data_IF_282144643555
#
_entry.id   IF_282144643555
#
_cell.length_a   1.000
_cell.length_b   1.000
_cell.length_c   1.000
_cell.angle_alpha   90.00
_cell.angle_beta   90.00
_cell.angle_gamma   90.00
#
_symmetry.space_group_name_H-M   'P 1'
#
loop_
_entity.id
_entity.type
_entity.pdbx_description
1 polymer ?
#
# COMPACT_ATOMS: atom_id res chain seq x y z
N UNK A 1 1.90 16.46 -4.67
CA UNK A 1 3.26 15.50 -3.75
C UNK A 1 3.99 14.94 -4.73
N UNK A 2 5.06 15.38 -5.24
CA UNK A 2 6.06 14.43 -6.44
C UNK A 2 6.49 13.27 -5.63
N UNK A 3 6.60 12.16 -6.68
CA UNK A 3 7.07 11.03 -6.61
C UNK A 3 8.52 10.90 -6.15
N UNK A 4 9.45 11.89 -6.09
CA UNK A 4 10.41 11.66 -5.03
C UNK A 4 10.56 11.22 -3.65
N UNK A 5 9.34 12.04 -3.06
CA UNK A 5 9.16 11.55 -1.73
C UNK A 5 9.09 10.20 -1.00
N UNK A 6 8.02 9.34 -1.93
CA UNK A 6 7.92 7.95 -1.45
C UNK A 6 9.08 7.17 -1.64
N UNK A 7 10.39 7.25 -2.22
CA UNK A 7 10.99 6.55 -2.53
C UNK A 7 12.86 7.13 -1.71
N UNK A 8 12.79 8.05 -1.65
CA UNK A 8 14.01 8.36 -0.64
C UNK A 8 14.02 7.97 1.01
N UNK A 9 14.92 6.88 1.70
CA UNK A 9 15.08 6.83 2.42
C UNK A 9 15.47 7.63 3.88
N UNK A 10 13.96 7.29 4.33
CA UNK A 10 13.44 7.55 5.64
C UNK A 10 12.11 7.44 6.38
N UNK A 11 11.39 6.15 6.30
CA UNK A 11 10.17 6.18 6.94
C UNK A 11 8.72 6.71 6.01
N UNK A 12 7.68 5.96 6.42
CA UNK A 12 6.55 6.92 6.09
C UNK A 12 6.11 8.06 6.68
N UNK A 13 5.62 8.92 6.89
CA UNK A 13 5.10 9.81 7.55
C UNK A 13 3.60 9.62 7.88
N UNK A 14 3.22 10.39 9.30
CA UNK A 14 1.91 10.16 9.56
C UNK A 14 1.04 10.56 8.79
N UNK A 15 1.04 11.61 8.03
CA UNK A 15 -0.01 12.27 7.19
C UNK A 15 -0.11 11.32 5.78
N UNK A 16 1.26 10.69 5.43
CA UNK A 16 1.09 10.00 4.41
C UNK A 16 0.80 8.80 4.56
N UNK A 17 0.79 8.42 5.78
CA UNK A 17 -0.05 6.36 6.18
C UNK A 17 -1.70 7.62 6.13
N UNK A 18 -2.39 8.29 6.43
CA UNK A 18 -3.24 8.61 6.48
C UNK A 18 -3.56 9.12 4.64
N UNK A 19 -3.06 9.70 3.97
CA UNK A 19 -3.32 9.81 2.78
C UNK A 19 -3.36 8.37 1.51
N UNK A 20 -2.77 7.16 2.25
CA UNK A 20 -2.58 6.49 1.64
C UNK A 20 -3.39 5.27 2.32
N UNK A 21 -4.77 5.46 3.44
CA UNK A 21 -5.60 5.13 3.34
C UNK A 21 -6.44 5.38 2.59
N UNK A 22 -6.80 6.69 2.95
CA UNK A 22 -7.82 7.29 1.40
C UNK A 22 -7.48 7.00 0.00
N UNK A 23 -6.14 6.62 -0.23
CA UNK A 23 -6.07 6.14 -1.51
C UNK A 23 -6.59 4.68 -1.55
N UNK A 24 -5.98 3.92 -0.61
CA UNK A 24 -7.11 2.24 -0.61
C UNK A 24 -8.06 2.24 -0.74
N UNK A 25 -8.97 3.40 0.35
CA UNK A 25 -10.34 3.55 0.47
C UNK A 25 -10.65 3.60 -1.13
N UNK A 26 -10.53 4.27 -1.75
CA UNK A 26 -10.73 4.67 -3.13
C UNK A 26 -10.41 3.92 -4.22
N UNK A 27 -9.57 3.18 -4.04
CA UNK A 27 -8.94 2.00 -4.54
C UNK A 27 -10.15 0.55 -5.09
N UNK A 28 -10.55 0.70 -3.10
CA UNK A 28 -11.34 -0.95 -3.11
C UNK A 28 -12.87 -0.29 -3.43
N UNK A 29 -12.96 1.36 -3.35
CA UNK A 29 -14.19 1.73 -3.34
C UNK A 29 -15.63 1.46 -1.87
N UNK A 30 -14.34 1.22 -0.91
CA UNK A 30 -15.15 1.14 0.15
C UNK A 30 -14.22 1.65 1.42
N UNK A 31 -14.58 2.64 2.37
CA UNK A 31 -14.08 3.60 3.63
C UNK A 31 -13.43 2.49 4.32
N UNK A 32 -11.50 2.72 4.37
CA UNK A 32 -10.99 2.15 5.19
C UNK A 32 -11.06 2.46 6.91
N UNK A 33 -11.57 1.56 7.39
CA UNK A 33 -10.74 2.03 8.97
C UNK A 33 -9.66 2.27 9.43
N UNK A 34 -8.96 2.51 10.56
CA UNK A 34 -7.89 2.41 11.42
C UNK A 34 -7.89 0.57 11.94
N UNK A 35 -9.23 0.33 12.38
CA UNK A 35 -8.95 -1.61 12.52
C UNK A 35 -8.63 -2.06 10.83
N UNK A 36 -9.35 -1.89 9.93
CA UNK A 36 -9.02 -2.37 8.62
C UNK A 36 -7.49 -2.40 7.96
N UNK A 37 -6.94 -0.99 8.33
CA UNK A 37 -5.34 -0.75 8.06
C UNK A 37 -4.65 -1.81 9.46
N UNK A 38 -5.03 -2.00 10.42
CA UNK A 38 -4.19 -3.01 11.39
C UNK A 38 -4.24 -4.31 11.00
N UNK A 39 -5.47 -4.82 10.37
CA UNK A 39 -5.82 -5.83 9.54
C UNK A 39 -4.99 -6.50 8.58
N UNK A 40 -4.50 -5.22 7.79
CA UNK A 40 -3.66 -5.23 6.43
C UNK A 40 -2.27 -5.53 6.88
N UNK A 41 -2.31 -4.62 8.30
CA UNK A 41 -0.70 -4.69 8.51
C UNK A 41 -0.13 -5.76 9.18
N UNK A 42 -1.03 -6.83 9.53
CA UNK A 42 -1.15 -7.97 10.42
C UNK A 42 -1.04 -7.70 11.81
N UNK A 43 -1.03 -6.24 12.56
CA UNK A 43 -1.20 -6.26 14.01
C UNK A 43 -2.86 -7.33 14.76
N UNK A 44 -2.19 -6.86 15.78
CA UNK A 44 -3.26 -8.00 16.96
C UNK A 44 -4.33 -7.07 16.66
N UNK A 45 -5.47 -7.77 17.24
CA UNK A 45 -7.21 -7.38 16.83
C UNK A 45 -7.02 -6.70 17.98
N UNK A 46 -6.20 -6.27 19.39
CA UNK A 46 -6.50 -5.61 20.24
C UNK A 46 -5.11 -4.71 20.18
N UNK A 47 -5.76 -3.79 20.11
CA UNK A 47 -5.05 -2.39 20.42
C UNK A 47 -4.18 -2.02 18.29
N UNK A 48 -4.26 -3.04 17.60
CA UNK A 48 -4.00 -2.69 16.52
C UNK A 48 -4.71 -1.40 15.84
N UNK A 49 -5.81 -1.21 16.13
CA UNK A 49 -6.09 0.21 15.58
C UNK A 49 -5.73 1.15 16.55
N UNK A 50 -5.35 1.26 17.89
CA UNK A 50 -4.37 2.54 18.58
C UNK A 50 -3.45 2.45 17.78
N UNK A 51 -2.47 1.06 17.35
CA UNK A 51 -1.14 1.36 16.84
C UNK A 51 -1.14 2.35 15.40
N UNK A 52 -2.49 1.65 14.44
CA UNK A 52 -2.59 2.82 13.26
C UNK A 52 -2.27 4.46 13.62
N UNK A 53 -3.44 4.71 14.45
CA UNK A 53 -3.86 5.61 14.75
C UNK A 53 -2.70 6.61 15.38
N UNK A 54 -1.44 6.43 16.16
CA UNK A 54 -0.61 6.39 16.58
C UNK A 54 0.48 6.88 15.57
N UNK A 55 0.53 5.81 14.71
CA UNK A 55 0.83 5.97 12.97
C UNK A 55 0.79 7.02 12.50
N UNK A 56 -0.22 7.54 12.50
CA UNK A 56 -1.29 8.27 11.70
C UNK A 56 -0.55 9.68 11.85
N UNK A 57 0.15 9.81 13.46
CA UNK A 57 0.50 11.06 14.02
C UNK A 57 1.41 10.70 13.47
N UNK A 58 2.72 9.77 14.28
CA UNK A 58 4.39 9.84 14.61
C UNK A 58 5.40 9.20 13.03
N UNK A 59 3.97 8.78 12.34
CA UNK A 59 4.91 7.51 11.37
C UNK A 59 4.85 6.29 12.16
N UNK A 60 4.69 5.18 10.87
CA UNK A 60 5.15 4.01 11.52
C UNK A 60 6.41 3.51 11.22
N UNK A 61 6.34 2.25 11.87
CA UNK A 61 7.70 1.89 12.02
C UNK A 61 8.18 1.48 10.78
N UNK A 62 9.78 1.15 10.34
CA UNK A 62 10.27 0.28 9.19
C UNK A 62 9.66 -0.67 8.58
N UNK A 63 9.54 -1.77 9.73
CA UNK A 63 8.67 -2.83 8.74
C UNK A 63 7.23 -2.56 8.35
N UNK A 64 6.35 -1.57 9.10
CA UNK A 64 5.58 -1.78 8.64
C UNK A 64 5.06 -0.49 7.59
N UNK A 65 6.32 0.30 6.96
CA UNK A 65 6.39 0.67 6.22
C UNK A 65 6.58 0.26 4.67
N UNK A 66 7.41 -1.29 4.86
CA UNK A 66 7.30 -2.15 3.83
C UNK A 66 5.95 -2.97 3.69
N UNK A 67 5.20 -3.29 4.25
CA UNK A 67 3.65 -3.73 4.34
C UNK A 67 3.16 -2.61 3.51
N UNK A 68 2.82 -1.51 4.31
CA UNK A 68 2.51 0.01 3.89
C UNK A 68 2.23 0.21 2.10
N UNK A 69 3.70 0.04 2.01
CA UNK A 69 4.59 0.64 0.47
C UNK A 69 3.76 -0.56 -0.37
N UNK A 70 3.82 -1.95 -0.39
CA UNK A 70 3.31 -2.84 -1.38
C UNK A 70 2.14 -2.80 -1.43
N UNK A 71 1.22 -2.95 -0.30
CA UNK A 71 -0.10 -2.32 -0.47
C UNK A 71 -0.68 -0.95 -0.91
N UNK A 72 0.20 -0.31 -1.17
CA UNK A 72 -0.34 0.85 -2.03
C UNK A 72 -0.25 0.91 -3.09
N UNK A 73 0.13 -0.46 -3.76
CA UNK A 73 0.35 -0.81 -4.92
C UNK A 73 -1.08 -1.14 -5.79
N UNK A 74 -1.89 -1.90 -4.85
CA UNK A 74 -3.75 -1.52 -5.16
C UNK A 74 -4.20 -0.44 -5.67
N UNK A 75 -3.45 0.89 -5.68
CA UNK A 75 -3.89 1.88 -5.72
C UNK A 75 -3.42 2.91 -7.20
N UNK A 76 -4.34 3.09 -8.37
CA UNK A 76 -3.75 3.67 -9.06
C UNK A 76 -2.90 4.59 -8.85
N UNK A 77 -2.85 5.45 -7.76
CA UNK A 77 -2.17 6.23 -7.92
C UNK A 77 -0.99 6.35 -7.36
N UNK A 78 -0.34 5.42 -7.00
CA UNK A 78 1.50 4.73 -6.43
C UNK A 78 2.17 3.98 -7.62
N UNK A 79 3.23 4.60 -8.34
CA UNK A 79 3.54 3.57 -9.17
C UNK A 79 3.81 2.26 -8.48
N UNK A 80 3.89 1.20 -9.48
CA UNK A 80 3.75 -0.16 -9.19
C UNK A 80 5.71 0.12 -9.04
N UNK A 81 6.50 -0.26 -7.88
CA UNK A 81 7.58 0.30 -7.82
C UNK A 81 8.31 -0.71 -8.46
N UNK A 82 9.57 -0.19 -9.85
CA UNK A 82 10.58 -1.11 -10.59
C UNK A 82 11.38 -1.53 -9.54
N UNK A 83 11.44 -1.32 -8.80
CA UNK A 83 12.24 -1.96 -7.93
C UNK A 83 12.25 -3.28 -6.71
N UNK A 84 10.57 -3.61 -6.89
CA UNK A 84 10.36 -5.21 -7.09
C UNK A 84 10.02 -5.53 -8.25
N UNK A 85 11.05 -6.48 -8.82
CA UNK A 85 11.18 -7.40 -9.94
C UNK A 85 10.10 -7.97 -10.05
N UNK A 86 8.98 -7.25 -10.09
CA UNK A 86 7.36 -7.87 -10.17
C UNK A 86 7.67 -8.40 -11.74
N UNK A 87 8.02 -7.53 -12.52
CA UNK A 87 8.02 -8.19 -14.00
C UNK A 87 9.79 -7.57 -14.65
N UNK A 88 9.87 -8.77 -14.43
CA UNK A 88 11.54 -8.89 -15.22
C UNK A 88 11.27 -8.52 -16.06
N UNK A 89 12.27 -7.23 -16.62
CA UNK A 89 12.54 -6.92 -17.62
C UNK A 89 12.58 -7.13 -19.13
N UNK A 90 13.32 -8.61 -19.07
CA UNK A 90 13.40 -9.38 -20.29
C UNK A 90 12.38 -10.42 -20.40
N UNK A 91 11.36 -10.71 -19.64
CA UNK A 91 10.07 -11.50 -19.77
C UNK A 91 8.79 -11.03 -20.74
N UNK A 92 9.19 -9.49 -20.12
CA UNK A 92 7.29 -9.14 -20.72
C UNK A 92 8.05 -7.73 -21.69
N UNK A 93 7.37 -8.16 -22.54
CA UNK A 93 6.97 -7.01 -24.05
C UNK A 93 6.16 -5.61 -23.22
N UNK A 94 7.01 -4.62 -24.26
CA UNK A 94 6.68 -3.32 -23.60
C UNK A 94 5.30 -3.42 -23.86
N UNK A 95 4.48 -3.81 -24.90
CA UNK A 95 3.00 -3.67 -24.82
C UNK A 95 2.52 -4.47 -23.80
N UNK A 96 2.56 -5.49 -23.61
CA UNK A 96 1.91 -6.10 -22.27
C UNK A 96 1.95 -5.63 -21.01
N UNK A 97 2.82 -4.30 -20.92
CA UNK A 97 3.50 -3.87 -19.30
C UNK A 97 2.29 -3.24 -18.78
N UNK A 98 1.39 -2.28 -19.85
CA UNK A 98 -0.31 -1.91 -19.54
C UNK A 98 -0.90 -2.94 -18.34
N UNK A 99 -1.22 -4.24 -19.09
CA UNK A 99 -2.12 -4.82 -19.03
C UNK A 99 -1.57 -5.96 -17.79
N UNK A 100 -0.39 -6.43 -17.34
CA UNK A 100 -0.10 -6.53 -16.54
C UNK A 100 0.03 -6.04 -15.27
N UNK A 101 0.31 -4.54 -15.11
CA UNK A 101 -0.04 -3.82 -14.11
C UNK A 101 -0.90 -3.78 -13.74
N UNK A 102 -2.23 -4.03 -14.70
CA UNK A 102 -4.06 -3.58 -14.11
C UNK A 102 -4.22 -5.08 -13.50
N UNK A 103 -3.40 -6.16 -14.11
CA UNK A 103 -3.25 -7.33 -13.32
C UNK A 103 -3.10 -7.90 -12.29
N UNK A 104 -2.09 -7.53 -12.23
CA UNK A 104 -1.30 -7.01 -10.60
C UNK A 104 -2.14 -6.01 -9.63
N UNK A 105 -2.20 -5.40 -10.31
CA UNK A 105 -3.18 -4.33 -9.37
C UNK A 105 -4.66 -5.17 -9.03
N UNK A 106 -5.39 -5.55 -9.69
CA UNK A 106 -6.33 -6.33 -9.39
C UNK A 106 -6.20 -7.56 -8.36
N UNK A 107 -4.85 -8.28 -8.55
CA UNK A 107 -4.74 -9.15 -7.41
C UNK A 107 -4.11 -8.67 -6.30
N UNK A 108 -3.20 -7.44 -6.32
CA UNK A 108 -3.38 -6.99 -4.78
C UNK A 108 -4.67 -6.70 -4.34
N UNK A 109 -5.37 -5.81 -5.14
CA UNK A 109 -6.91 -5.53 -4.50
C UNK A 109 -7.73 -6.80 -4.25
N UNK A 110 -7.31 -7.89 -4.53
CA UNK A 110 -8.05 -9.22 -4.05
C UNK A 110 -7.41 -9.74 -2.76
N UNK A 111 -6.32 -9.30 -2.56
CA UNK A 111 -5.16 -9.92 -1.51
C UNK A 111 -5.44 -8.94 -0.52
N UNK A 112 -5.60 -7.73 -0.81
CA UNK A 112 -6.07 -7.28 0.50
C UNK A 112 -7.97 -7.23 0.97
N UNK A 113 -9.36 -7.40 0.01
CA UNK A 113 -10.09 -7.88 0.28
C UNK A 113 -9.96 -8.89 1.39
N UNK A 114 -8.93 -10.13 0.51
CA UNK A 114 -8.95 -11.55 1.81
C UNK A 114 -8.32 -11.02 2.92
N UNK A 115 -7.52 -10.12 3.34
CA UNK A 115 -6.70 -9.63 4.76
C UNK A 115 -7.60 -9.32 5.35
N UNK A 116 -9.20 -8.94 4.90
CA UNK A 116 -10.27 -7.83 5.64
C UNK A 116 -11.21 -8.86 6.41
N UNK A 117 -11.57 -10.20 5.29
CA UNK A 117 -12.48 -10.80 5.34
C UNK A 117 -13.81 -10.65 4.62
#
# INVERSE_FOLDING_TARGET
MTFRAFLDANGMTGPELKQLRDDLSDALGRKLTAADMAKLCALPENGGADTIRRWEVRGPTPAATKVLRVLAMASDRYPILEKFDVFDRHDIREEDRPAKRAAFRAQMREEVRRRLG
#
